data_IF_144355646977
#
_entry.id   IF_144355646977
#
_cell.length_a   1.000
_cell.length_b   1.000
_cell.length_c   1.000
_cell.angle_alpha   90.00
_cell.angle_beta   90.00
_cell.angle_gamma   90.00
#
_symmetry.space_group_name_H-M   'P 1'
#
loop_
_entity.id
_entity.type
_entity.pdbx_description
1 polymer ?
#
# COMPACT_ATOMS: atom_id res chain seq x y z
N UNK A 1 21.87 -47.45 10.66
CA UNK A 1 21.36 -45.85 9.86
C UNK A 1 19.96 -45.48 9.77
N UNK A 2 18.77 -46.30 9.83
CA UNK A 2 17.82 -46.13 9.64
C UNK A 2 16.41 -45.32 10.65
N UNK A 3 17.18 -45.69 11.64
CA UNK A 3 16.56 -44.98 13.14
C UNK A 3 16.74 -43.74 13.08
N UNK A 4 17.83 -42.90 12.74
CA UNK A 4 18.08 -41.68 12.74
C UNK A 4 17.56 -40.54 12.16
N UNK A 5 16.80 -41.01 11.06
CA UNK A 5 15.94 -40.81 9.70
C UNK A 5 14.63 -40.06 9.85
N UNK A 6 14.00 -41.91 11.23
CA UNK A 6 12.67 -41.59 11.72
C UNK A 6 12.47 -40.51 12.75
N UNK A 7 13.88 -40.22 13.41
CA UNK A 7 13.81 -39.68 14.62
C UNK A 7 13.59 -38.01 14.46
N UNK A 8 14.79 -37.44 13.08
CA UNK A 8 14.82 -36.26 12.57
C UNK A 8 12.91 -36.45 11.94
N UNK A 9 12.57 -37.06 11.54
CA UNK A 9 11.19 -37.16 10.74
C UNK A 9 10.28 -36.51 11.57
N UNK A 10 10.28 -37.55 12.80
CA UNK A 10 9.21 -37.27 13.68
C UNK A 10 9.57 -35.86 14.27
N UNK A 11 10.51 -35.52 14.98
CA UNK A 11 11.01 -33.59 15.27
C UNK A 11 10.56 -32.74 14.39
N UNK A 12 10.85 -33.16 13.24
CA UNK A 12 9.77 -31.95 12.15
C UNK A 12 8.63 -32.15 12.05
N UNK A 13 7.61 -33.45 11.74
CA UNK A 13 6.21 -33.58 11.92
C UNK A 13 5.88 -32.60 13.58
N UNK A 14 6.53 -33.05 14.42
CA UNK A 14 6.02 -32.17 15.93
C UNK A 14 6.09 -30.86 15.50
N UNK A 15 7.23 -30.05 14.95
CA UNK A 15 7.62 -28.80 14.79
C UNK A 15 6.49 -28.20 13.86
N UNK A 16 6.22 -29.01 12.73
CA UNK A 16 5.25 -28.48 11.60
C UNK A 16 3.64 -28.96 11.83
N UNK A 17 3.46 -29.88 12.85
CA UNK A 17 2.15 -29.78 13.68
C UNK A 17 2.16 -28.57 14.84
N UNK A 18 2.85 -28.20 15.86
CA UNK A 18 2.83 -27.22 16.99
C UNK A 18 2.72 -25.56 15.47
N UNK A 19 3.37 -25.51 14.78
CA UNK A 19 2.72 -24.49 13.94
C UNK A 19 1.24 -24.48 13.27
N UNK A 20 1.39 -25.54 12.94
CA UNK A 20 -0.39 -25.77 12.48
C UNK A 20 -1.29 -25.66 14.06
N UNK A 21 -1.04 -25.79 14.70
CA UNK A 21 -1.88 -25.93 16.23
C UNK A 21 -1.80 -24.00 16.61
N UNK A 22 -0.29 -23.58 16.54
CA UNK A 22 -0.79 -22.51 16.86
C UNK A 22 -1.35 -21.19 15.75
N UNK A 23 -1.11 -21.56 14.11
CA UNK A 23 -2.10 -21.23 13.14
C UNK A 23 -3.63 -21.35 13.51
N UNK A 24 -3.90 -22.73 14.01
CA UNK A 24 -5.45 -23.17 14.01
C UNK A 24 -6.07 -22.18 15.34
N UNK A 25 -4.88 -22.40 16.58
CA UNK A 25 -5.91 -21.85 17.80
C UNK A 25 -5.89 -19.78 17.68
N UNK A 26 -4.61 -19.53 16.56
CA UNK A 26 -4.18 -18.12 16.33
C UNK A 26 -4.71 -17.89 15.47
N UNK A 27 -6.00 -18.08 14.84
CA UNK A 27 -6.30 -17.46 13.43
C UNK A 27 -7.69 -16.63 14.72
N UNK A 28 -6.90 -15.13 14.65
CA UNK A 28 -8.39 -14.14 15.05
C UNK A 28 -9.55 -14.76 14.61
N UNK A 29 -10.39 -14.67 15.21
CA UNK A 29 -11.77 -14.38 14.34
C UNK A 29 -12.02 -12.88 13.46
N UNK A 30 -11.72 -13.01 12.31
CA UNK A 30 -11.79 -11.65 11.47
C UNK A 30 -12.66 -10.92 12.05
N UNK A 31 -12.55 -9.66 12.72
CA UNK A 31 -13.63 -8.79 13.46
C UNK A 31 -14.36 -8.27 12.13
N UNK A 32 -15.46 -8.68 12.08
CA UNK A 32 -16.66 -8.33 11.16
C UNK A 32 -16.99 -6.45 11.11
N UNK A 33 -15.73 -5.95 10.43
CA UNK A 33 -15.86 -4.33 10.13
C UNK A 33 -17.66 -3.91 9.42
N UNK A 34 -18.02 -4.86 9.22
CA UNK A 34 -19.31 -4.30 8.72
C UNK A 34 -20.43 -4.20 9.70
N UNK A 35 -20.32 -4.45 10.59
CA UNK A 35 -21.15 -4.45 12.26
C UNK A 35 -21.31 -3.17 12.29
N UNK A 36 -22.66 -2.74 12.88
CA UNK A 36 -23.10 -1.14 12.83
C UNK A 36 -22.03 -0.52 14.33
N UNK A 37 -21.73 -1.22 15.04
CA UNK A 37 -20.80 -0.64 16.39
C UNK A 37 -19.58 0.22 15.60
N UNK A 38 -19.32 -0.55 14.51
CA UNK A 38 -18.26 0.11 14.03
C UNK A 38 -18.60 1.49 12.96
N UNK A 39 -19.75 1.61 12.92
CA UNK A 39 -20.43 2.90 12.27
C UNK A 39 -19.86 4.48 13.35
N UNK A 40 -19.41 4.50 13.59
CA UNK A 40 -18.84 5.59 14.43
C UNK A 40 -18.87 6.77 13.70
N UNK A 41 -20.23 7.59 13.78
CA UNK A 41 -20.58 8.92 12.77
C UNK A 41 -20.02 10.20 13.83
N UNK A 42 -18.34 9.93 14.73
CA UNK A 42 -17.99 11.07 15.37
C UNK A 42 -18.06 12.25 14.76
N UNK A 43 -18.22 13.72 15.32
CA UNK A 43 -18.09 14.85 14.80
C UNK A 43 -16.31 15.33 14.78
N UNK A 44 -15.85 14.40 14.81
CA UNK A 44 -14.10 14.74 14.55
C UNK A 44 -13.48 13.78 14.04
N UNK A 45 -13.89 13.07 12.67
CA UNK A 45 -13.19 12.07 12.19
C UNK A 45 -11.61 12.94 11.61
N UNK A 46 -10.68 11.60 11.93
CA UNK A 46 -9.27 12.11 12.15
C UNK A 46 -9.20 12.12 9.86
N UNK A 47 -8.06 12.93 10.22
CA UNK A 47 -8.32 12.80 8.15
C UNK A 47 -7.10 12.06 7.71
N UNK A 48 -7.61 11.71 6.68
CA UNK A 48 -6.84 9.98 6.15
C UNK A 48 -6.52 10.50 4.76
N UNK A 49 -5.66 10.48 4.21
CA UNK A 49 -4.87 10.84 2.71
C UNK A 49 -4.95 9.15 2.05
N UNK A 50 -5.60 9.27 1.02
CA UNK A 50 -5.59 8.20 0.11
C UNK A 50 -4.92 8.10 -1.12
N UNK A 51 -3.59 7.33 -1.44
CA UNK A 51 -2.80 7.60 -1.94
C UNK A 51 -3.01 5.92 -2.86
N UNK A 52 -3.56 6.50 -4.43
CA UNK A 52 -3.75 6.32 -5.54
C UNK A 52 -1.98 5.71 -6.50
N UNK A 53 -0.98 5.11 -6.03
CA UNK A 53 -0.26 4.98 -7.19
C UNK A 53 -0.48 4.43 -8.92
N UNK A 54 -0.39 4.93 -9.79
CA UNK A 54 -1.06 4.51 -10.79
C UNK A 54 0.38 4.58 -12.03
N UNK A 55 0.48 3.53 -12.71
CA UNK A 55 0.77 2.96 -13.98
C UNK A 55 0.33 2.51 -14.72
N UNK A 56 0.71 3.08 -16.04
CA UNK A 56 0.12 2.71 -16.75
C UNK A 56 -1.59 1.71 -17.05
N UNK A 57 -3.06 2.62 -16.40
CA UNK A 57 -3.86 2.27 -15.54
C UNK A 57 -4.98 2.91 -16.64
N UNK A 58 -4.98 3.27 -17.35
CA UNK A 58 -6.25 4.21 -18.36
C UNK A 58 -7.45 3.31 -18.20
N UNK A 59 -7.67 1.89 -18.22
CA UNK A 59 -8.74 1.83 -17.76
C UNK A 59 -9.30 1.45 -17.13
N UNK A 60 -8.66 1.52 -15.87
CA UNK A 60 -9.57 1.65 -14.55
C UNK A 60 -9.39 2.78 -13.64
N UNK A 61 -8.12 3.42 -13.78
CA UNK A 61 -8.07 4.81 -13.02
C UNK A 61 -8.83 5.82 -12.60
N UNK A 62 -9.82 5.94 -14.30
CA UNK A 62 -11.00 7.04 -13.52
C UNK A 62 -12.31 6.57 -12.96
N UNK A 63 -12.35 5.41 -13.18
CA UNK A 63 -13.59 4.02 -12.48
C UNK A 63 -13.01 4.03 -10.72
N UNK A 64 -12.22 4.04 -10.62
CA UNK A 64 -11.00 3.88 -9.03
C UNK A 64 -11.09 5.56 -8.83
N UNK A 65 -10.98 6.50 -9.64
CA UNK A 65 -10.78 8.03 -8.63
C UNK A 65 -12.29 8.63 -8.43
N UNK A 66 -13.34 7.87 -9.57
CA UNK A 66 -14.60 8.56 -9.53
C UNK A 66 -15.18 7.64 -8.08
N UNK A 67 -14.65 6.86 -7.80
CA UNK A 67 -15.46 5.67 -6.74
C UNK A 67 -14.87 6.62 -5.33
N UNK A 68 -13.59 7.14 -5.22
CA UNK A 68 -13.16 7.43 -4.17
C UNK A 68 -13.86 8.78 -4.06
N UNK A 69 -14.21 10.12 -5.28
CA UNK A 69 -14.71 10.75 -4.82
C UNK A 69 -16.29 10.67 -4.05
N UNK A 70 -16.76 9.68 -4.44
CA UNK A 70 -17.99 9.68 -4.21
C UNK A 70 -18.22 8.71 -3.05
N UNK A 71 -17.02 8.91 -1.62
CA UNK A 71 -17.05 8.33 -0.40
C UNK A 71 -17.51 9.45 0.55
N UNK A 72 -18.68 8.91 1.01
CA UNK A 72 -19.45 9.11 2.33
C UNK A 72 -18.56 9.87 3.50
N UNK A 73 -17.09 9.98 3.39
CA UNK A 73 -16.48 9.76 4.59
C UNK A 73 -15.90 11.74 4.45
N UNK A 74 -16.68 12.31 5.68
CA UNK A 74 -16.17 14.19 5.53
C UNK A 74 -14.77 14.63 5.44
N UNK A 75 -14.07 13.79 6.03
CA UNK A 75 -12.37 14.51 6.40
C UNK A 75 -10.71 13.31 5.50
N UNK A 76 -10.85 13.75 4.52
CA UNK A 76 -10.26 13.01 3.31
C UNK A 76 -9.60 13.99 2.33
N UNK A 77 -8.36 13.36 1.79
CA UNK A 77 -8.23 13.44 0.02
C UNK A 77 -7.30 12.55 -0.68
N UNK A 78 -7.53 12.85 -1.63
CA UNK A 78 -7.00 11.47 -2.45
C UNK A 78 -5.68 12.02 -3.30
N UNK A 79 -4.31 11.46 -3.00
CA UNK A 79 -3.42 11.76 -4.34
C UNK A 79 -3.25 10.75 -4.64
N UNK A 80 -3.46 11.15 -6.28
CA UNK A 80 -3.09 10.15 -7.63
C UNK A 80 -1.94 10.34 -7.83
N UNK A 81 -0.69 9.33 -7.92
CA UNK A 81 0.42 9.50 -8.54
C UNK A 81 0.39 8.91 -9.94
N UNK A 82 1.07 9.70 -11.15
CA UNK A 82 1.42 8.66 -12.16
C UNK A 82 2.69 8.55 -12.41
N UNK A 83 2.82 7.49 -12.57
CA UNK A 83 4.85 6.76 -12.43
C UNK A 83 4.64 6.86 -13.22
N UNK A 84 5.07 7.60 -14.55
CA UNK A 84 6.04 7.56 -15.55
C UNK A 84 5.29 7.04 -16.80
N UNK A 85 3.81 6.82 -16.78
CA UNK A 85 3.12 6.20 -17.88
C UNK A 85 3.62 6.57 -19.06
N UNK A 86 2.81 5.43 -20.03
CA UNK A 86 3.56 5.57 -21.47
C UNK A 86 1.94 5.93 -22.22
N UNK A 87 0.28 5.59 -21.21
CA UNK A 87 -0.88 5.48 -21.87
C UNK A 87 -1.62 6.83 -21.45
N UNK A 88 -2.77 6.92 -21.36
CA UNK A 88 -3.39 7.99 -21.01
C UNK A 88 -3.55 8.39 -19.50
N UNK A 89 -3.17 7.40 -18.75
CA UNK A 89 -3.48 7.16 -17.03
C UNK A 89 -3.41 8.69 -16.45
N UNK A 90 -2.17 9.25 -16.85
CA UNK A 90 -1.42 10.95 -16.37
C UNK A 90 -2.63 12.12 -16.56
N UNK A 91 -2.96 12.08 -18.39
CA UNK A 91 -4.18 12.41 -18.79
C UNK A 91 -5.47 12.61 -17.84
N UNK A 92 -5.82 11.08 -17.78
CA UNK A 92 -7.14 11.16 -16.86
C UNK A 92 -6.91 11.35 -15.50
N UNK A 93 -5.89 11.73 -14.89
CA UNK A 93 -6.15 11.52 -13.68
C UNK A 93 -6.20 13.48 -13.35
N UNK A 94 -5.02 13.74 -14.62
CA UNK A 94 -4.97 15.13 -14.44
C UNK A 94 -6.55 16.10 -14.71
N UNK A 95 -7.38 15.22 -15.90
CA UNK A 95 -8.41 16.00 -16.31
C UNK A 95 -10.04 15.69 -15.12
N UNK A 96 -9.12 14.92 -13.98
CA UNK A 96 -9.93 14.22 -12.97
C UNK A 96 -10.14 15.27 -11.75
N UNK A 97 -8.45 15.46 -11.86
CA UNK A 97 -8.44 16.15 -10.80
C UNK A 97 -8.82 17.90 -10.84
N UNK A 98 -8.96 18.54 -12.18
CA UNK A 98 -9.43 19.52 -12.89
C UNK A 98 -11.07 19.60 -12.58
N UNK A 99 -11.52 18.50 -12.06
CA UNK A 99 -13.05 18.60 -12.11
C UNK A 99 -14.15 19.48 -11.11
N UNK A 100 -15.13 20.04 -11.18
CA UNK A 100 -15.64 20.43 -9.59
C UNK A 100 -15.54 19.21 -8.95
N UNK A 101 -16.23 18.62 -8.98
CA UNK A 101 -16.32 17.56 -8.11
C UNK A 101 -14.98 17.08 -7.43
N UNK A 102 -14.22 16.95 -8.12
CA UNK A 102 -12.75 16.77 -7.38
C UNK A 102 -11.74 18.11 -6.65
N UNK A 103 -12.22 18.89 -6.44
CA UNK A 103 -11.85 20.44 -6.12
C UNK A 103 -11.58 20.39 -4.04
N UNK A 104 -10.41 20.46 -3.76
CA UNK A 104 -9.74 20.62 -3.08
C UNK A 104 -9.96 19.20 -1.81
N UNK A 105 -10.27 17.98 -3.08
CA UNK A 105 -10.32 16.58 -2.44
C UNK A 105 -9.08 15.96 -3.28
N UNK A 106 -9.34 15.73 -4.17
CA UNK A 106 -8.31 14.64 -5.24
C UNK A 106 -7.26 15.92 -5.94
N UNK A 107 -6.12 15.10 -5.56
CA UNK A 107 -4.53 16.02 -5.87
C UNK A 107 -3.77 14.84 -6.63
N UNK A 108 -3.26 15.54 -8.27
CA UNK A 108 -3.01 14.74 -9.20
C UNK A 108 -1.24 15.39 -8.92
N UNK A 109 -0.35 13.92 -8.99
CA UNK A 109 1.24 14.06 -8.88
C UNK A 109 1.61 13.34 -9.98
N UNK A 110 2.62 13.68 -10.74
CA UNK A 110 3.22 13.44 -11.93
C UNK A 110 4.56 12.91 -11.50
N UNK A 111 4.90 11.68 -11.69
CA UNK A 111 6.79 11.44 -11.58
C UNK A 111 7.04 11.60 -13.05
N UNK A 112 7.94 11.91 -13.19
CA UNK A 112 8.62 12.37 -14.65
C UNK A 112 10.08 11.94 -14.90
N UNK A 113 11.02 10.90 -13.81
CA UNK A 113 11.98 10.33 -13.15
C UNK A 113 11.89 9.94 -12.25
N UNK A 114 12.44 8.41 -12.65
CA UNK A 114 13.00 7.67 -10.92
C UNK A 114 14.56 7.45 -10.55
N UNK A 115 14.55 8.28 -9.48
CA UNK A 115 16.54 8.94 -9.07
C UNK A 115 17.02 7.21 -8.85
N UNK A 116 18.08 7.29 -9.43
CA UNK A 116 19.07 5.89 -9.37
C UNK A 116 18.54 4.99 -7.73
N UNK A 117 18.58 3.87 -7.54
CA UNK A 117 18.23 3.11 -6.52
C UNK A 117 17.37 3.02 -6.27
N UNK A 118 15.82 3.61 -6.93
CA UNK A 118 14.69 3.59 -6.42
C UNK A 118 14.06 2.23 -6.95
N UNK A 119 12.16 1.93 -6.69
CA UNK A 119 11.91 1.31 -7.09
C UNK A 119 10.59 2.27 -7.98
N UNK A 120 9.82 1.97 -8.76
CA UNK A 120 8.89 2.69 -8.85
C UNK A 120 7.73 3.12 -7.89
N UNK A 121 6.79 1.62 -7.50
CA UNK A 121 6.01 1.76 -6.60
C UNK A 121 6.34 2.36 -5.25
N UNK A 122 7.23 2.33 -4.21
CA UNK A 122 7.76 3.04 -3.36
C UNK A 122 8.23 4.70 -3.71
N UNK A 123 8.87 4.77 -4.63
CA UNK A 123 9.27 6.02 -5.10
C UNK A 123 7.57 6.57 -5.01
N UNK A 124 6.64 6.29 -5.55
CA UNK A 124 5.32 7.11 -5.84
C UNK A 124 4.67 7.13 -4.32
N UNK A 125 4.91 5.85 -3.94
CA UNK A 125 4.16 6.23 -2.45
C UNK A 125 4.76 6.99 -1.49
N UNK A 126 6.51 7.26 -1.60
CA UNK A 126 7.09 8.15 -0.62
C UNK A 126 7.07 9.66 -1.31
N UNK A 127 6.72 9.62 -2.68
CA UNK A 127 6.37 11.24 -3.57
C UNK A 127 5.05 11.64 -2.64
N UNK A 128 4.46 10.70 -2.63
CA UNK A 128 2.80 10.73 -2.34
C UNK A 128 2.72 11.41 -0.71
N UNK A 129 3.17 10.33 0.05
CA UNK A 129 3.73 10.70 2.00
C UNK A 129 4.38 12.30 1.99
N UNK A 130 5.18 12.72 1.32
CA UNK A 130 5.84 14.03 1.47
C UNK A 130 4.49 15.23 1.13
N UNK A 131 3.36 14.43 0.27
CA UNK A 131 1.97 15.37 0.16
C UNK A 131 0.99 15.77 0.86
N UNK A 132 1.11 14.13 1.65
CA UNK A 132 -0.02 13.99 2.58
C UNK A 132 -0.08 14.96 3.95
N UNK A 133 -1.57 15.59 4.09
CA UNK A 133 -1.62 16.22 5.13
C UNK A 133 -2.59 15.70 6.26
N UNK A 134 -2.95 13.94 5.94
CA UNK A 134 -3.98 13.38 6.77
C UNK A 134 -3.16 12.66 7.73
N UNK A 135 -3.86 12.26 9.06
CA UNK A 135 -3.39 11.93 10.05
C UNK A 135 -3.11 10.53 9.75
N UNK A 136 -3.79 9.58 8.84
CA UNK A 136 -3.76 8.65 8.28
C UNK A 136 -3.77 8.66 6.80
N UNK A 137 -2.57 7.56 6.53
CA UNK A 137 -2.11 7.11 4.82
C UNK A 137 -3.09 6.10 4.74
N UNK A 138 -3.65 6.12 3.59
CA UNK A 138 -4.16 4.61 3.29
C UNK A 138 -3.83 4.36 2.04
N UNK A 139 -2.92 3.10 1.34
CA UNK A 139 -2.84 3.06 0.09
C UNK A 139 -3.61 2.27 -0.73
N UNK A 140 -4.15 2.44 -1.76
CA UNK A 140 -5.38 2.08 -2.75
C UNK A 140 -4.53 1.61 -3.70
N UNK A 141 -4.75 0.47 -4.43
CA UNK A 141 -4.21 0.31 -6.37
C UNK A 141 -5.08 0.82 -7.05
N UNK A 142 -5.13 1.07 -8.20
CA UNK A 142 -5.07 1.85 -9.30
C UNK A 142 -6.01 1.15 -10.18
N UNK A 143 -5.82 -0.73 -9.84
CA UNK A 143 -6.56 -1.75 -10.68
C UNK A 143 -7.36 -2.13 -10.00
N UNK A 144 -8.64 -1.59 -10.54
CA UNK A 144 -9.76 -1.47 -10.30
C UNK A 144 -10.86 -2.52 -9.13
N UNK A 145 -10.08 -3.46 -8.78
CA UNK A 145 -10.66 -4.83 -8.18
C UNK A 145 -11.31 -4.77 -6.92
N UNK A 146 -10.42 -3.64 -6.03
CA UNK A 146 -10.98 -3.87 -4.62
C UNK A 146 -12.31 -2.78 -4.29
N UNK A 147 -12.95 -2.17 -5.21
CA UNK A 147 -14.29 -1.18 -4.64
C UNK A 147 -15.36 -2.39 -5.53
N UNK A 148 -15.30 -3.56 -5.76
CA UNK A 148 -16.91 -3.74 -6.09
C UNK A 148 -17.25 -4.38 -4.98
N UNK A 149 -18.58 -3.41 -5.00
CA UNK A 149 -19.93 -3.25 -4.25
C UNK A 149 -20.24 -4.81 -4.14
N UNK A 150 -20.13 -5.28 -2.73
CA UNK A 150 -20.74 -7.03 -3.00
C UNK A 150 -22.19 -6.85 -2.92
N UNK A 151 -21.83 -6.85 -4.67
CA UNK A 151 -23.38 -7.54 -4.30
C UNK A 151 -23.41 -8.51 -3.87
N UNK A 152 -24.71 -9.38 -3.82
CA UNK A 152 -24.62 -10.97 -2.96
C UNK A 152 -24.33 -11.90 -3.89
N UNK A 153 -23.04 -12.77 -3.68
CA UNK A 153 -22.29 -13.20 -4.39
C UNK A 153 -22.83 -14.44 -5.17
N UNK A 154 -23.28 -14.38 -6.69
CA UNK A 154 -23.55 -15.70 -7.49
C UNK A 154 -22.22 -16.12 -7.95
N UNK A 155 -21.60 -17.17 -7.60
CA UNK A 155 -20.33 -17.88 -7.94
C UNK A 155 -19.59 -17.75 -9.27
N UNK A 156 -18.34 -17.08 -9.27
CA UNK A 156 -17.62 -17.46 -10.36
C UNK A 156 -16.33 -17.25 -9.56
N UNK A 157 -14.96 -18.52 -10.08
CA UNK A 157 -13.92 -18.71 -9.29
C UNK A 157 -13.35 -17.11 -9.13
N UNK A 158 -12.22 -16.89 -7.87
CA UNK A 158 -11.43 -16.07 -8.09
C UNK A 158 -10.03 -16.12 -8.47
N UNK A 159 -9.82 -15.28 -9.44
CA UNK A 159 -8.29 -14.75 -9.79
C UNK A 159 -7.52 -13.92 -9.13
N UNK A 160 -6.59 -14.68 -8.41
CA UNK A 160 -5.22 -14.70 -6.80
C UNK A 160 -4.83 -13.35 -7.49
N UNK A 161 -5.70 -11.95 -7.20
CA UNK A 161 -4.95 -11.00 -6.70
C UNK A 161 -4.62 -10.77 -5.21
N UNK A 162 -3.90 -11.08 -4.24
CA UNK A 162 -3.77 -10.83 -2.89
C UNK A 162 -2.64 -9.57 -2.87
N UNK A 163 -3.85 -8.09 -2.96
CA UNK A 163 -3.12 -7.36 -2.38
C UNK A 163 -3.54 -6.34 -1.09
N UNK A 164 -2.51 -6.36 -0.18
CA UNK A 164 -2.39 -6.11 1.35
C UNK A 164 -3.07 -4.78 1.36
N UNK A 165 -4.27 -4.38 2.23
CA UNK A 165 -4.89 -3.14 2.47
C UNK A 165 -4.16 -2.78 3.64
N UNK A 166 -3.66 -1.91 3.88
CA UNK A 166 -2.52 -1.44 5.06
C UNK A 166 -2.79 0.77 5.31
N UNK A 167 -3.24 0.60 6.54
CA UNK A 167 -3.17 1.86 7.21
C UNK A 167 -2.63 2.33 8.00
N UNK A 168 -1.68 3.39 7.88
CA UNK A 168 -0.60 3.79 9.06
C UNK A 168 -1.23 5.08 9.32
N UNK A 169 -0.53 5.41 10.63
CA UNK A 169 -0.57 6.87 11.42
C UNK A 169 0.57 7.82 11.08
N UNK A 170 0.49 8.70 10.39
CA UNK A 170 1.60 9.55 10.06
C UNK A 170 2.57 10.50 11.13
N UNK A 171 1.91 9.85 12.46
CA UNK A 171 2.70 10.90 13.41
C UNK A 171 3.45 9.49 15.08
N UNK A 172 3.46 8.50 14.58
CA UNK A 172 4.47 7.43 15.45
C UNK A 172 5.42 7.84 14.55
N UNK A 173 6.42 8.30 15.88
CA UNK A 173 7.84 8.92 15.54
C UNK A 173 9.19 7.71 15.28
N UNK A 174 8.50 6.32 15.84
CA UNK A 174 9.57 5.25 15.40
C UNK A 174 9.40 4.53 14.40
N UNK A 175 8.87 4.69 13.30
CA UNK A 175 8.45 4.38 12.08
C UNK A 175 9.56 4.75 10.82
N UNK A 176 9.58 5.89 10.95
CA UNK A 176 10.40 6.64 9.55
C UNK A 176 11.60 6.09 9.24
N UNK A 177 12.51 5.65 10.33
CA UNK A 177 13.78 5.02 10.61
C UNK A 177 14.30 3.44 9.99
N UNK A 178 13.08 3.13 10.61
CA UNK A 178 12.96 1.42 10.65
C UNK A 178 12.44 0.80 9.60
N UNK A 179 10.97 1.49 9.49
CA UNK A 179 10.75 0.77 7.96
C UNK A 179 11.03 0.64 6.62
N UNK A 180 12.18 1.60 6.58
CA UNK A 180 13.16 1.43 5.41
C UNK A 180 14.15 0.14 5.47
N UNK A 181 13.93 -0.52 6.51
CA UNK A 181 15.16 -1.55 6.46
C UNK A 181 14.48 -2.85 6.00
N UNK A 182 12.56 -3.10 6.69
CA UNK A 182 12.49 -3.94 6.68
C UNK A 182 12.18 -4.46 5.14
N UNK A 183 11.49 -3.55 4.41
CA UNK A 183 11.27 -3.83 2.95
C UNK A 183 12.16 -4.02 2.01
N UNK A 184 13.86 -3.93 2.27
CA UNK A 184 14.78 -4.85 1.73
C UNK A 184 14.84 -6.03 2.10
N UNK A 185 14.96 -6.91 3.69
CA UNK A 185 15.38 -7.70 3.84
C UNK A 185 14.26 -8.97 2.95
N UNK A 186 12.60 -8.41 2.54
CA UNK A 186 12.32 -9.68 2.38
C UNK A 186 12.61 -10.19 0.87
N UNK A 187 13.02 -9.75 0.34
CA UNK A 187 13.92 -10.52 -0.73
C UNK A 187 15.44 -10.55 -1.20
N UNK A 188 15.82 -10.01 0.25
CA UNK A 188 17.50 -10.61 0.50
C UNK A 188 18.11 -12.31 0.68
N UNK A 189 17.24 -13.20 0.24
CA UNK A 189 17.86 -14.40 0.35
C UNK A 189 17.90 -15.10 -0.86
N UNK A 190 18.19 -14.28 -2.19
CA UNK A 190 18.37 -14.63 -3.56
C UNK A 190 19.27 -13.42 -4.31
N UNK A 191 20.61 -13.11 -3.58
CA UNK A 191 21.91 -12.84 -4.26
C UNK A 191 23.17 -12.86 -3.20
N UNK A 192 23.74 -13.91 -3.38
CA UNK A 192 24.85 -13.63 -2.77
C UNK A 192 25.85 -12.92 -3.37
N UNK A 193 26.75 -12.25 -2.52
CA UNK A 193 27.83 -11.46 -2.88
C UNK A 193 28.02 -9.91 -3.34
N UNK A 194 27.83 -8.91 -2.78
CA UNK A 194 28.62 -7.56 -3.07
C UNK A 194 29.47 -6.67 -1.67
N UNK A 195 30.65 -7.14 -1.95
CA UNK A 195 31.80 -6.56 -1.19
C UNK A 195 31.16 -5.31 -0.41
N UNK A 196 31.76 -4.94 0.90
CA UNK A 196 31.72 -3.41 0.83
C UNK A 196 32.89 -2.44 0.45
N UNK A 197 32.56 -1.33 0.32
CA UNK A 197 33.50 -0.12 0.44
C UNK A 197 33.63 0.63 1.87
N UNK A 198 34.56 1.20 2.44
CA UNK A 198 34.49 1.74 3.53
C UNK A 198 34.35 2.83 2.94
N UNK A 199 33.80 4.23 3.81
CA UNK A 199 33.16 5.15 3.87
C UNK A 199 32.41 6.03 4.07
N UNK A 200 32.32 6.59 5.20
CA UNK A 200 30.73 6.90 5.84
C UNK A 200 31.08 8.61 4.96
N UNK A 201 29.95 8.62 4.77
CA UNK A 201 29.49 10.11 4.51
C UNK A 201 28.01 10.46 4.45
N UNK A 202 27.71 11.45 5.72
CA UNK A 202 26.73 11.57 5.93
C UNK A 202 25.47 12.30 5.05
N UNK A 203 24.65 11.68 4.92
CA UNK A 203 23.32 12.15 3.40
C UNK A 203 23.42 13.44 4.19
N UNK A 204 23.31 14.64 3.61
CA UNK A 204 22.51 15.61 4.10
C UNK A 204 21.55 16.27 3.25
N UNK A 205 20.41 16.08 2.95
CA UNK A 205 18.96 16.39 2.82
C UNK A 205 19.27 17.28 2.09
N UNK A 206 19.19 17.61 0.31
CA UNK A 206 18.77 18.96 -0.22
C UNK A 206 17.60 19.20 -0.56
N UNK A 207 17.41 20.86 -0.40
CA UNK A 207 16.21 21.27 -0.32
C UNK A 207 15.50 21.60 -1.37
N UNK A 208 14.29 21.40 -1.93
CA UNK A 208 13.76 21.56 -2.63
C UNK A 208 13.69 22.25 -3.54
N UNK A 209 13.96 22.40 -4.86
CA UNK A 209 14.04 22.85 -5.86
C UNK A 209 12.63 23.44 -6.26
N UNK A 210 12.30 24.72 -6.58
CA UNK A 210 11.13 26.12 -6.77
C UNK A 210 10.91 25.69 -7.89
N UNK A 211 9.58 25.39 -8.14
CA UNK A 211 9.10 25.28 -9.24
C UNK A 211 9.64 25.03 -10.80
#
# INVERSE_FOLDING_TARGET
MNYFHWIAGCLLGVVWFSRLVDAALGVPSIADISRPEWNRTSSNNPRVSIIVPARNEEHDIEQTLRRLLALDYDNYEVIAVDDRSSDRTGEIITRLASSPEAQGILKAVNIEALPSGWVGKTHAMWTAGQQATGNWLLRLSAAGDCLRRSRPRRSRRPSSAHDHESAWRKNDDRLLSHSFCFWSSSLESRRSKCSRPHGGRRFQPHPPQRI
#
